data_IF_014101119398
#
_entry.id   IF_014101119398
#
_cell.length_a   1.000
_cell.length_b   1.000
_cell.length_c   1.000
_cell.angle_alpha   90.00
_cell.angle_beta   90.00
_cell.angle_gamma   90.00
#
_symmetry.space_group_name_H-M   'P 1'
#
loop_
_entity.id
_entity.type
_entity.pdbx_description
1 polymer ?
#
# COMPACT_ATOMS: atom_id res chain seq x y z
N UNK A 1 -25.00 0.69 9.36
CA UNK A 1 -23.30 0.73 9.72
C UNK A 1 -23.12 2.51 10.87
N UNK A 2 -22.96 1.99 11.78
CA UNK A 2 -22.78 3.12 12.83
C UNK A 2 -20.93 3.82 12.22
N UNK A 3 -20.80 5.31 11.82
CA UNK A 3 -19.38 5.50 11.57
C UNK A 3 -18.57 5.42 12.86
N UNK A 4 -17.04 4.91 12.52
CA UNK A 4 -15.94 5.56 13.46
C UNK A 4 -16.47 6.77 14.32
N UNK A 5 -16.33 7.99 13.24
CA UNK A 5 -17.21 8.81 13.94
C UNK A 5 -18.21 9.13 15.20
N UNK A 6 -19.04 8.53 14.63
CA UNK A 6 -20.41 8.47 15.16
C UNK A 6 -20.38 7.99 16.59
N UNK A 7 -19.34 6.83 16.47
CA UNK A 7 -19.30 6.08 17.75
C UNK A 7 -17.80 6.39 18.84
N UNK A 8 -17.21 7.48 18.03
CA UNK A 8 -16.20 8.29 19.09
C UNK A 8 -16.98 9.72 19.06
N UNK A 9 -17.90 10.00 18.87
CA UNK A 9 -18.64 10.98 18.83
C UNK A 9 -18.21 12.06 20.49
N UNK A 10 -18.45 10.56 21.85
CA UNK A 10 -18.14 11.64 23.18
C UNK A 10 -17.06 11.86 23.27
N UNK A 11 -16.02 11.56 22.56
CA UNK A 11 -14.76 12.12 22.61
C UNK A 11 -14.11 13.55 22.60
N UNK A 12 -15.11 13.87 21.43
CA UNK A 12 -14.66 15.17 20.40
C UNK A 12 -15.35 16.20 21.03
N UNK A 13 -14.82 16.40 22.87
CA UNK A 13 -15.88 17.45 23.35
C UNK A 13 -14.68 18.77 22.90
N UNK A 14 -13.48 19.01 22.82
CA UNK A 14 -13.00 20.45 22.71
C UNK A 14 -12.75 20.36 21.27
N UNK A 15 -12.47 21.69 20.67
CA UNK A 15 -12.33 22.09 18.90
C UNK A 15 -10.93 21.46 18.23
N UNK A 16 -10.20 21.37 19.42
CA UNK A 16 -9.16 20.07 18.66
C UNK A 16 -9.28 18.92 18.27
N UNK A 17 -9.73 18.10 19.26
CA UNK A 17 -10.35 17.04 18.97
C UNK A 17 -11.49 16.82 17.76
N UNK A 18 -12.64 17.76 17.75
CA UNK A 18 -13.52 17.83 16.83
C UNK A 18 -12.62 17.61 15.21
N UNK A 19 -11.70 18.34 15.13
CA UNK A 19 -10.80 18.54 14.11
C UNK A 19 -10.12 17.33 13.88
N UNK A 20 -9.56 16.82 14.86
CA UNK A 20 -8.82 15.35 14.38
C UNK A 20 -9.61 14.33 14.02
N UNK A 21 -8.55 13.68 12.86
CA UNK A 21 -9.15 12.88 12.28
C UNK A 21 -9.42 10.99 13.52
N UNK A 22 -8.42 10.94 14.03
CA UNK A 22 -7.64 10.42 14.56
C UNK A 22 -7.79 10.23 16.45
N UNK A 23 -8.26 10.02 17.55
CA UNK A 23 -7.86 9.98 18.67
C UNK A 23 -7.44 9.14 19.64
N UNK A 24 -6.86 9.07 20.59
CA UNK A 24 -6.35 8.11 21.36
C UNK A 24 -7.72 7.50 22.55
N UNK A 25 -7.71 6.19 22.74
CA UNK A 25 -8.41 5.71 23.40
C UNK A 25 -8.30 5.81 24.63
N UNK A 26 -7.02 6.38 25.20
CA UNK A 26 -6.83 6.84 26.74
C UNK A 26 -7.48 8.18 26.84
N UNK A 27 -8.31 8.23 28.01
CA UNK A 27 -8.55 10.06 28.33
C UNK A 27 -7.28 10.71 28.32
N UNK A 28 -7.56 12.08 28.13
CA UNK A 28 -8.36 12.75 27.75
C UNK A 28 -8.64 12.60 26.54
N UNK A 29 -8.07 11.64 25.70
CA UNK A 29 -8.49 11.35 24.40
C UNK A 29 -8.04 12.58 23.11
N UNK A 30 -6.95 12.32 23.67
CA UNK A 30 -6.26 13.31 22.81
C UNK A 30 -5.69 13.10 21.06
N UNK A 31 -5.93 14.32 19.99
CA UNK A 31 -5.56 13.71 19.08
C UNK A 31 -4.37 12.85 19.16
N UNK A 32 -4.22 12.11 18.14
CA UNK A 32 -3.19 10.71 18.09
C UNK A 32 -2.17 11.44 17.42
N UNK A 33 -1.10 10.96 18.35
CA UNK A 33 -0.17 11.90 17.52
C UNK A 33 1.08 10.33 15.68
N UNK A 34 1.58 11.16 15.19
CA UNK A 34 1.68 10.50 14.02
C UNK A 34 2.67 9.35 14.76
N UNK A 35 3.52 8.76 15.25
CA UNK A 35 4.16 8.00 16.13
C UNK A 35 3.27 7.44 17.19
N UNK A 36 2.42 7.66 17.50
CA UNK A 36 1.30 6.67 17.80
C UNK A 36 0.50 5.97 16.95
N UNK A 37 0.70 6.30 15.50
CA UNK A 37 -0.22 6.05 14.77
C UNK A 37 0.56 4.81 13.77
N UNK A 38 1.77 5.55 13.83
CA UNK A 38 2.78 4.63 13.17
C UNK A 38 3.08 2.99 13.85
N UNK A 39 2.75 3.21 15.48
CA UNK A 39 2.91 2.09 16.69
C UNK A 39 1.89 1.10 16.07
N UNK A 40 0.47 1.78 15.72
CA UNK A 40 -0.78 0.85 15.42
C UNK A 40 -0.65 0.17 14.09
N UNK A 41 0.07 0.63 12.93
CA UNK A 41 0.33 0.38 11.76
C UNK A 41 1.42 -1.10 12.11
N UNK A 42 2.48 -0.32 12.33
CA UNK A 42 3.24 -1.66 12.70
C UNK A 42 3.26 -2.90 13.46
N UNK A 43 2.38 -2.36 14.80
CA UNK A 43 1.34 -3.66 15.59
C UNK A 43 0.49 -4.88 14.79
N UNK A 44 0.07 -4.20 13.78
CA UNK A 44 -0.92 -5.34 12.76
C UNK A 44 -0.20 -5.90 11.95
N UNK A 45 1.08 -4.91 11.71
CA UNK A 45 1.78 -5.58 10.58
C UNK A 45 3.03 -6.45 10.87
N UNK A 46 3.40 -6.71 12.09
CA UNK A 46 4.21 -7.68 13.30
C UNK A 46 3.37 -9.18 13.75
N UNK A 47 1.67 -8.39 13.90
CA UNK A 47 0.94 -9.58 14.01
C UNK A 47 0.56 -10.30 12.50
N UNK A 48 0.77 -9.81 11.60
CA UNK A 48 0.28 -10.62 10.53
C UNK A 48 1.54 -11.09 9.65
N UNK A 49 3.19 -10.59 9.77
CA UNK A 49 4.55 -11.17 9.55
C UNK A 49 5.40 -10.54 10.49
N UNK A 50 6.07 -11.45 11.48
CA UNK A 50 6.58 -10.79 12.83
C UNK A 50 7.77 -10.32 12.09
N UNK A 51 8.24 -10.35 10.86
CA UNK A 51 9.47 -10.02 10.14
C UNK A 51 9.11 -8.53 9.33
N UNK A 52 7.92 -8.04 9.70
CA UNK A 52 7.35 -6.64 8.41
C UNK A 52 8.18 -5.70 9.59
N UNK A 53 8.09 -4.45 8.63
CA UNK A 53 8.26 -3.12 9.03
C UNK A 53 7.38 -2.34 8.38
N UNK A 54 7.50 -1.29 8.88
CA UNK A 54 6.32 0.20 8.57
C UNK A 54 7.13 0.51 6.95
N UNK A 55 8.03 0.67 6.54
CA UNK A 55 8.49 1.01 5.52
C UNK A 55 8.26 -0.34 4.47
N UNK A 56 7.64 -1.39 4.62
CA UNK A 56 7.22 -2.79 4.02
C UNK A 56 5.82 -1.57 3.84
N UNK A 57 4.42 -1.32 4.44
CA UNK A 57 3.79 -0.93 4.22
C UNK A 57 4.09 0.20 3.00
N UNK A 58 4.60 0.91 2.61
CA UNK A 58 5.01 2.02 1.88
C UNK A 58 5.68 1.47 0.59
N UNK A 59 6.00 0.39 0.76
CA UNK A 59 6.84 -0.45 -0.65
C UNK A 59 5.20 -1.16 -1.15
N UNK A 60 4.38 -2.03 -0.18
CA UNK A 60 3.64 -2.40 -0.89
C UNK A 60 2.65 -1.75 -1.54
N UNK A 61 2.17 -0.45 -1.04
CA UNK A 61 1.26 0.82 -1.58
C UNK A 61 1.71 1.41 -3.12
N UNK A 62 3.15 1.52 -2.94
CA UNK A 62 3.70 1.81 -3.83
C UNK A 62 3.78 0.56 -4.59
N UNK A 63 4.24 -0.44 -4.52
CA UNK A 63 3.11 -1.54 -5.54
C UNK A 63 2.50 -1.63 -5.93
N UNK A 64 1.39 -1.88 -5.01
CA UNK A 64 -0.24 -1.67 -5.57
C UNK A 64 -0.53 -0.56 -6.31
N UNK A 65 0.11 0.55 -6.65
CA UNK A 65 -0.15 1.80 -7.07
C UNK A 65 0.48 1.62 -8.58
N UNK A 66 1.68 1.11 -8.62
CA UNK A 66 2.35 0.66 -9.99
C UNK A 66 1.46 -0.43 -11.06
N UNK A 67 1.13 -1.58 -9.98
CA UNK A 67 0.31 -2.70 -10.78
C UNK A 67 -1.19 -1.67 -10.95
N UNK A 68 -1.69 -1.28 -10.67
CA UNK A 68 -2.95 -0.31 -11.08
C UNK A 68 -2.54 0.15 -12.22
N UNK A 69 -1.10 0.67 -12.51
CA UNK A 69 -0.99 1.74 -13.90
C UNK A 69 -0.33 3.25 -13.51
N UNK A 70 -0.23 3.37 -12.50
CA UNK A 70 0.22 4.82 -11.30
C UNK A 70 2.00 5.22 -12.33
N UNK A 71 2.05 6.02 -13.07
CA UNK A 71 3.32 6.48 -13.72
C UNK A 71 3.98 7.08 -12.17
N UNK A 72 5.34 6.34 -12.43
CA UNK A 72 6.49 6.67 -11.39
C UNK A 72 6.16 8.16 -10.94
N UNK A 73 6.10 9.14 -11.71
CA UNK A 73 5.94 10.66 -10.67
C UNK A 73 4.56 10.35 -9.83
N UNK A 74 3.58 10.04 -10.11
CA UNK A 74 2.21 9.99 -9.19
C UNK A 74 2.56 9.22 -8.20
N UNK A 75 3.62 8.46 -8.52
CA UNK A 75 3.72 6.84 -6.99
C UNK A 75 4.85 8.01 -6.23
N UNK A 76 5.68 8.79 -6.91
CA UNK A 76 6.51 9.70 -5.87
C UNK A 76 6.48 10.64 -5.15
N UNK A 77 5.11 11.09 -6.11
CA UNK A 77 4.12 12.12 -5.26
C UNK A 77 3.64 11.75 -4.34
N UNK A 78 2.50 10.54 -4.34
CA UNK A 78 1.81 10.53 -3.23
C UNK A 78 2.78 9.40 -2.08
N UNK A 79 3.60 8.88 -2.34
CA UNK A 79 4.55 8.52 -1.46
C UNK A 79 5.55 9.30 -0.46
N UNK A 80 5.36 10.55 -1.04
CA UNK A 80 6.12 11.56 -0.43
C UNK A 80 7.78 11.72 -0.20
N UNK A 81 8.15 10.95 -1.28
CA UNK A 81 9.97 10.46 -1.15
C UNK A 81 10.52 11.72 -1.10
N UNK A 82 11.94 12.05 -0.68
CA UNK A 82 12.52 13.28 -1.00
C UNK A 82 13.26 13.09 -2.31
N UNK A 83 13.74 11.99 -2.68
CA UNK A 83 13.80 11.60 -4.11
C UNK A 83 13.64 10.81 -4.69
N UNK A 84 13.97 10.40 -5.92
CA UNK A 84 13.40 9.03 -7.21
C UNK A 84 14.54 8.63 -6.50
N UNK A 85 15.49 8.89 -6.62
CA UNK A 85 16.85 7.94 -5.77
C UNK A 85 16.61 7.14 -4.81
N UNK A 86 16.11 7.71 -4.05
CA UNK A 86 15.39 7.23 -2.93
C UNK A 86 14.85 6.23 -2.75
N UNK A 87 13.72 6.18 -3.88
CA UNK A 87 12.59 5.73 -3.95
C UNK A 87 13.34 3.86 -4.63
N UNK A 88 14.08 4.33 -5.81
CA UNK A 88 14.94 3.53 -6.50
C UNK A 88 15.54 2.68 -5.44
N UNK A 89 16.38 3.02 -4.37
CA UNK A 89 17.24 2.23 -3.59
C UNK A 89 16.64 1.70 -2.81
N UNK A 90 16.02 2.31 -2.26
CA UNK A 90 15.00 1.42 -0.75
C UNK A 90 13.98 0.56 -1.36
N UNK A 91 12.81 1.15 -2.30
CA UNK A 91 11.61 0.45 -2.64
C UNK A 91 11.21 -0.08 -3.67
N UNK A 92 12.07 0.48 -4.80
CA UNK A 92 11.67 -0.57 -6.10
C UNK A 92 12.75 -1.97 -6.06
N UNK A 93 13.48 -2.04 -5.37
CA UNK A 93 14.86 -3.31 -4.53
C UNK A 93 13.40 -4.06 -3.81
N UNK A 94 13.04 -3.88 -3.20
CA UNK A 94 12.02 -4.41 -2.21
C UNK A 94 11.13 -5.50 -2.60
N UNK A 95 10.43 -4.63 -3.30
CA UNK A 95 9.36 -4.58 -4.83
C UNK A 95 10.05 -5.94 -5.48
N UNK A 96 11.01 -5.41 -5.87
CA UNK A 96 11.31 -6.99 -6.66
C UNK A 96 11.72 -7.98 -6.10
N UNK A 97 12.58 -7.95 -4.85
CA UNK A 97 12.78 -9.15 -4.01
C UNK A 97 11.89 -9.96 -3.58
N UNK A 98 10.53 -9.05 -3.23
CA UNK A 98 9.37 -9.97 -3.16
C UNK A 98 8.88 -10.01 -3.82
N UNK A 99 9.03 -9.72 -5.36
CA UNK A 99 7.97 -10.34 -6.88
C UNK A 99 8.59 -11.58 -7.03
N UNK A 100 9.73 -11.64 -6.95
CA UNK A 100 11.51 -12.80 -7.15
C UNK A 100 10.88 -14.11 -6.00
N UNK A 101 10.87 -13.57 -4.74
CA UNK A 101 10.79 -14.71 -3.71
C UNK A 101 9.57 -15.53 -3.61
N UNK A 102 8.00 -14.34 -4.64
CA UNK A 102 6.80 -15.53 -4.57
C UNK A 102 6.27 -15.63 -6.07
N UNK A 103 7.67 -15.70 -6.73
CA UNK A 103 7.67 -16.56 -7.95
C UNK A 103 6.99 -15.45 -8.76
N UNK A 104 6.15 -14.40 -8.46
CA UNK A 104 5.40 -13.62 -8.90
C UNK A 104 5.88 -12.96 -10.77
N UNK A 105 7.30 -12.52 -10.52
CA UNK A 105 7.76 -12.13 -11.90
C UNK A 105 7.53 -13.68 -13.44
N UNK A 106 7.68 -14.59 -12.82
CA UNK A 106 7.39 -15.88 -13.58
C UNK A 106 5.84 -16.43 -13.76
N UNK A 107 5.20 -16.10 -12.78
CA UNK A 107 3.69 -16.11 -13.29
C UNK A 107 2.91 -15.24 -14.08
N UNK A 108 3.34 -13.94 -13.83
CA UNK A 108 3.01 -12.78 -14.76
C UNK A 108 3.16 -13.22 -16.21
N UNK A 109 4.84 -13.65 -16.32
CA UNK A 109 4.87 -14.08 -17.83
C UNK A 109 4.42 -15.05 -18.82
N UNK A 110 4.15 -16.26 -17.60
CA UNK A 110 3.34 -17.43 -18.40
C UNK A 110 1.86 -16.98 -18.63
N UNK A 111 1.71 -15.95 -17.72
CA UNK A 111 0.18 -15.69 -18.42
C UNK A 111 -0.06 -14.97 -19.19
N UNK A 112 1.17 -13.98 -19.65
CA UNK A 112 1.05 -12.97 -20.50
C UNK A 112 1.37 -13.71 -21.95
N UNK A 113 2.25 -14.69 -21.69
CA UNK A 113 2.49 -15.65 -22.60
C UNK A 113 1.37 -16.40 -23.27
N UNK A 114 0.57 -16.79 -22.28
CA UNK A 114 -0.55 -17.63 -22.92
C UNK A 114 -1.65 -16.63 -23.42
N UNK A 115 -1.57 -15.62 -22.95
CA UNK A 115 -2.66 -14.31 -23.53
C UNK A 115 -2.30 -14.22 -25.23
N UNK A 116 -0.81 -13.97 -25.26
CA UNK A 116 -0.23 -14.10 -26.64
C UNK A 116 -0.57 -15.09 -27.86
N UNK A 117 -0.62 -16.37 -27.14
CA UNK A 117 -0.27 -17.65 -27.75
C UNK A 117 -1.99 -17.82 -28.14
N UNK A 118 -3.25 -17.26 -27.59
CA UNK A 118 -4.29 -17.30 -27.63
C UNK A 118 -4.66 -16.16 -28.64
N UNK A 119 -4.34 -15.27 -28.90
CA UNK A 119 -4.41 -13.95 -30.06
C UNK A 119 -3.85 -14.73 -31.43
N UNK A 120 -2.88 -15.35 -31.46
CA UNK A 120 -2.30 -16.43 -32.82
C UNK A 120 -3.14 -16.78 -32.89
N UNK A 121 -3.77 -17.94 -32.35
CA UNK A 121 -4.65 -19.02 -32.53
C UNK A 121 -6.14 -18.29 -33.56
N UNK A 122 -6.38 -16.89 -32.74
CA UNK A 122 -7.55 -16.58 -33.25
C UNK A 122 -7.12 -16.08 -34.83
N UNK A 123 -6.24 -15.08 -34.90
CA UNK A 123 -6.01 -14.78 -36.01
C UNK A 123 -5.77 -15.95 -37.50
N UNK A 124 -5.35 -16.97 -36.69
CA UNK A 124 -4.49 -18.18 -37.52
C UNK A 124 -6.43 -18.53 -38.06
N UNK A 125 -7.25 -19.07 -37.18
CA UNK A 125 -8.52 -19.29 -37.43
C UNK A 125 -9.48 -18.68 -38.44
N UNK A 126 -9.41 -16.88 -38.15
CA UNK A 126 -9.99 -16.04 -39.15
C UNK A 126 -9.45 -15.88 -40.73
N UNK A 127 -8.23 -16.74 -40.57
CA UNK A 127 -7.53 -16.84 -42.24
C UNK A 127 -8.16 -18.07 -43.40
N UNK A 128 -8.97 -18.77 -42.56
CA UNK A 128 -9.27 -19.85 -43.12
C UNK A 128 -10.83 -19.82 -44.49
#
# INVERSE_FOLDING_TARGET
VTSLLSRTSLWRVSADQKRALFLITKEPHSPASVDTIAGWIKSILKISSPGSTAKDMRVLAAFFAQNAGAGLETVLALGNWSSNSVYHHFYQRGIKLMLERNQVSSLILSEARVGHDSLDEVINDSLQ
#
